data_IF_637730683393
#
_entry.id   IF_637730683393
#
_cell.length_a   1.000
_cell.length_b   1.000
_cell.length_c   1.000
_cell.angle_alpha   90.00
_cell.angle_beta   90.00
_cell.angle_gamma   90.00
#
_symmetry.space_group_name_H-M   'P 1'
#
loop_
_entity.id
_entity.type
_entity.pdbx_description
1 polymer ?
#
# COMPACT_ATOMS: atom_id res chain seq x y z
N UNK A 1 9.87 23.83 31.84
CA UNK A 1 8.88 23.14 30.62
C UNK A 1 7.27 22.31 31.63
N UNK A 2 6.72 22.58 30.65
CA UNK A 2 5.20 22.57 30.97
C UNK A 2 4.69 20.86 31.05
N UNK A 3 4.76 20.04 31.99
CA UNK A 3 4.42 18.67 31.66
C UNK A 3 2.86 18.36 32.01
N UNK A 4 2.13 19.17 31.63
CA UNK A 4 1.04 19.14 31.68
C UNK A 4 0.11 19.17 30.20
N UNK A 5 1.62 19.50 29.21
CA UNK A 5 1.23 19.21 27.58
C UNK A 5 1.65 17.87 27.44
N UNK A 6 2.06 17.01 28.07
CA UNK A 6 2.20 15.45 27.97
C UNK A 6 3.38 15.46 27.63
N UNK A 7 4.42 14.12 27.03
CA UNK A 7 5.34 13.31 26.75
C UNK A 7 5.56 13.25 25.16
N UNK A 8 5.57 14.22 24.24
CA UNK A 8 6.31 13.51 23.07
C UNK A 8 7.04 12.50 22.51
N UNK A 9 7.93 12.54 23.41
CA UNK A 9 8.86 11.52 23.42
C UNK A 9 8.32 10.12 23.03
N UNK A 10 7.12 9.81 23.88
CA UNK A 10 6.22 8.42 23.71
C UNK A 10 5.54 8.19 22.52
N UNK A 11 5.98 9.26 21.03
CA UNK A 11 5.42 8.66 20.33
C UNK A 11 6.69 9.29 18.99
N UNK A 12 7.79 9.74 19.40
CA UNK A 12 8.95 10.07 18.29
C UNK A 12 10.30 9.40 18.68
N UNK A 13 10.34 8.80 19.75
CA UNK A 13 11.79 8.40 20.27
C UNK A 13 12.03 7.22 19.54
N UNK A 14 11.24 6.47 19.18
CA UNK A 14 11.24 5.11 18.19
C UNK A 14 10.37 5.22 17.11
N UNK A 15 11.38 5.73 16.01
CA UNK A 15 10.84 5.60 14.24
C UNK A 15 10.24 3.42 13.89
N UNK A 16 10.99 2.97 14.26
CA UNK A 16 11.19 1.91 14.00
C UNK A 16 9.73 0.82 14.13
N UNK A 17 9.03 1.45 15.54
CA UNK A 17 7.86 1.75 15.97
C UNK A 17 6.73 2.10 15.70
N UNK A 18 6.73 2.76 14.97
CA UNK A 18 5.90 4.08 14.44
C UNK A 18 5.79 3.52 13.35
N UNK A 19 6.79 3.46 12.07
CA UNK A 19 6.62 3.47 10.43
C UNK A 19 6.46 2.69 9.43
N UNK A 20 5.63 2.84 8.91
CA UNK A 20 5.10 2.28 7.81
C UNK A 20 5.35 2.46 6.32
N UNK A 21 5.34 1.92 5.48
CA UNK A 21 5.33 2.56 4.21
C UNK A 21 3.80 2.63 3.36
N UNK A 22 3.31 3.68 2.34
CA UNK A 22 1.94 3.50 1.58
C UNK A 22 3.02 3.80 0.55
N UNK A 23 2.06 3.33 -0.98
CA UNK A 23 2.39 3.54 -2.12
C UNK A 23 0.83 3.97 -2.57
N UNK A 24 0.41 5.05 -3.48
CA UNK A 24 -0.48 4.78 -4.50
C UNK A 24 -0.40 4.75 -5.94
N UNK A 25 -0.83 3.73 -6.91
CA UNK A 25 -0.66 3.45 -7.99
C UNK A 25 -1.86 4.43 -9.15
N UNK A 26 -1.46 4.79 -10.54
CA UNK A 26 -2.18 5.30 -11.36
C UNK A 26 -2.02 4.46 -12.61
N UNK A 27 -3.07 4.05 -12.67
CA UNK A 27 -3.11 2.94 -14.00
C UNK A 27 -3.94 3.17 -15.07
N UNK A 28 -3.46 3.65 -16.42
CA UNK A 28 -4.45 3.90 -17.66
C UNK A 28 -4.65 1.81 -17.89
N UNK A 29 -4.08 1.24 -17.77
CA UNK A 29 -4.74 -0.34 -18.42
C UNK A 29 -5.67 -1.08 -16.98
N UNK A 30 -6.64 -1.47 -17.50
CA UNK A 30 -7.44 -2.21 -16.38
C UNK A 30 -7.05 -3.63 -16.25
N UNK A 31 -5.92 -4.31 -16.54
CA UNK A 31 -5.98 -5.27 -16.24
C UNK A 31 -5.83 -5.81 -14.69
N UNK A 32 -4.89 -4.83 -14.15
CA UNK A 32 -5.04 -4.85 -13.18
C UNK A 32 -6.06 -5.22 -11.79
N UNK A 33 -6.99 -3.80 -11.99
CA UNK A 33 -8.13 -4.32 -11.35
C UNK A 33 -9.21 -5.38 -12.12
N UNK A 34 -8.74 -5.77 -13.13
CA UNK A 34 -9.58 -6.71 -13.72
C UNK A 34 -9.41 -8.22 -12.92
N UNK A 35 -7.83 -8.35 -12.60
CA UNK A 35 -7.58 -9.25 -12.04
C UNK A 35 -8.03 -9.71 -10.40
N UNK A 36 -7.94 -7.71 -9.99
CA UNK A 36 -7.73 -8.26 -8.28
C UNK A 36 -9.27 -8.28 -8.37
N UNK A 37 -10.37 -7.64 -8.93
CA UNK A 37 -11.77 -7.73 -9.21
C UNK A 37 -11.84 -10.03 -9.15
N UNK A 38 -11.31 -10.73 -9.79
CA UNK A 38 -11.74 -11.73 -10.49
C UNK A 38 -11.26 -12.34 -8.83
N UNK A 39 -9.80 -12.26 -8.28
CA UNK A 39 -9.10 -12.58 -7.23
C UNK A 39 -9.74 -12.75 -6.41
N UNK A 40 -10.57 -11.41 -6.01
CA UNK A 40 -11.58 -11.23 -4.59
C UNK A 40 -12.52 -11.08 -4.41
N UNK A 41 -13.20 -11.25 -5.58
CA UNK A 41 -14.51 -11.34 -6.03
C UNK A 41 -15.25 -9.95 -5.52
N UNK A 42 -14.94 -9.01 -5.00
CA UNK A 42 -15.35 -7.41 -4.77
C UNK A 42 -14.88 -6.99 -5.71
N UNK A 43 -16.08 -6.18 -6.57
CA UNK A 43 -15.85 -4.90 -7.29
C UNK A 43 -15.18 -3.84 -6.55
N UNK A 44 -14.34 -2.74 -7.50
CA UNK A 44 -13.41 -1.47 -6.78
C UNK A 44 -14.70 -1.14 -6.32
N UNK A 45 -13.74 -0.48 -5.32
CA UNK A 45 -14.92 0.22 -4.00
C UNK A 45 -16.08 -0.17 -3.45
N UNK A 46 -16.27 -1.58 -3.11
CA UNK A 46 -17.28 -2.64 -2.32
C UNK A 46 -16.53 -3.40 -1.38
N UNK A 47 -15.25 -3.80 -1.30
CA UNK A 47 -14.27 -4.67 -0.70
C UNK A 47 -13.43 -3.29 0.63
N UNK A 48 -12.76 -4.09 1.47
CA UNK A 48 -11.88 -3.53 2.00
C UNK A 48 -10.77 -3.69 1.51
N UNK A 49 -9.78 -4.15 1.97
CA UNK A 49 -8.64 -4.00 2.12
C UNK A 49 -7.72 -5.90 1.35
N UNK A 50 -7.46 -5.52 0.83
CA UNK A 50 -6.51 -7.34 0.58
C UNK A 50 -5.44 -7.41 1.51
N UNK A 51 -5.49 -8.19 2.05
CA UNK A 51 -4.00 -8.27 3.14
C UNK A 51 -3.50 -9.57 2.49
N UNK A 52 -2.39 -9.71 1.63
CA UNK A 52 -0.75 -10.78 1.26
C UNK A 52 -0.27 -11.36 2.42
N UNK A 53 -1.05 -12.19 3.41
CA UNK A 53 -0.68 -12.27 4.60
C UNK A 53 0.89 -13.43 4.75
N UNK A 54 1.02 -13.68 3.72
CA UNK A 54 2.54 -14.79 3.37
C UNK A 54 3.40 -13.53 2.65
N UNK A 55 3.27 -12.50 2.74
CA UNK A 55 3.95 -11.26 1.69
C UNK A 55 5.13 -10.63 3.29
N UNK A 56 6.54 -11.26 3.12
CA UNK A 56 7.78 -10.51 4.00
C UNK A 56 7.25 -9.27 4.46
N UNK A 57 7.07 -8.07 3.67
CA UNK A 57 6.33 -6.65 3.98
C UNK A 57 5.12 -6.45 4.64
N UNK A 58 3.99 -7.92 4.59
CA UNK A 58 2.82 -7.83 5.30
C UNK A 58 2.17 -6.27 4.57
N UNK A 59 1.92 -6.89 2.99
CA UNK A 59 1.22 -5.95 2.39
C UNK A 59 -0.02 -6.13 2.52
N UNK A 60 -0.33 -4.64 2.24
CA UNK A 60 -1.93 -4.93 1.55
C UNK A 60 -2.46 -3.50 0.71
N UNK A 61 -3.43 -3.78 -0.04
CA UNK A 61 -4.00 -2.74 -1.36
C UNK A 61 -5.37 -2.85 -1.09
N UNK A 62 -6.39 -1.95 -1.70
CA UNK A 62 -7.23 -1.43 -2.04
C UNK A 62 -7.82 -0.75 -2.75
N UNK A 63 -8.54 -1.03 -3.64
CA UNK A 63 -9.53 -0.81 -4.68
C UNK A 63 -9.86 0.09 -4.43
N UNK A 64 -10.18 1.36 -4.78
CA UNK A 64 -11.81 2.03 -4.41
C UNK A 64 -12.39 2.21 -5.18
N UNK A 65 -13.57 2.99 -5.11
CA UNK A 65 -14.65 3.12 -6.43
C UNK A 65 -13.25 4.47 -6.86
N UNK A 66 -13.76 3.82 -8.68
CA UNK A 66 -13.41 4.63 -9.62
C UNK A 66 -14.66 5.33 -10.52
N UNK A 67 -14.58 7.45 -10.57
CA UNK A 67 -13.30 7.75 -9.66
C UNK A 67 -13.04 7.81 -8.35
N UNK A 68 -11.79 7.69 -7.94
CA UNK A 68 -11.26 8.02 -6.69
C UNK A 68 -11.32 9.89 -6.48
N UNK A 69 -10.72 10.87 -7.63
CA UNK A 69 -10.45 11.87 -7.58
C UNK A 69 -11.45 12.47 -8.25
N UNK A 70 -11.99 13.67 -8.05
CA UNK A 70 -13.15 14.78 -8.43
C UNK A 70 -12.70 15.41 -9.90
N UNK A 71 -11.30 15.11 -10.23
CA UNK A 71 -10.59 15.79 -11.75
C UNK A 71 -10.16 14.03 -12.23
N UNK A 72 -10.23 12.96 -12.25
CA UNK A 72 -9.50 11.63 -12.27
C UNK A 72 -10.21 11.82 -14.09
N UNK A 73 -9.16 10.75 -14.67
CA UNK A 73 -9.42 10.92 -16.42
C UNK A 73 -10.49 9.68 -16.19
N UNK A 74 -11.34 9.56 -17.10
CA UNK A 74 -12.10 8.04 -17.26
C UNK A 74 -11.53 6.92 -17.59
N UNK A 75 -9.96 7.19 -17.95
CA UNK A 75 -9.08 5.98 -18.56
C UNK A 75 -8.38 5.87 -17.74
N UNK A 76 -8.05 6.41 -16.39
CA UNK A 76 -7.31 6.10 -15.18
C UNK A 76 -8.30 5.53 -14.06
N UNK A 77 -7.18 4.59 -13.63
CA UNK A 77 -7.83 3.98 -12.24
C UNK A 77 -6.84 4.22 -11.00
N UNK A 78 -6.48 4.52 -9.83
CA UNK A 78 -6.24 4.48 -8.80
C UNK A 78 -6.30 3.43 -7.64
N UNK A 79 -5.25 3.21 -7.14
CA UNK A 79 -5.21 2.30 -6.14
C UNK A 79 -4.50 2.61 -5.31
N UNK A 80 -4.69 2.43 -3.90
CA UNK A 80 -3.37 2.34 -3.03
C UNK A 80 -2.80 1.24 -1.87
N UNK A 81 -2.08 0.91 -1.30
CA UNK A 81 -1.41 0.55 -0.87
C UNK A 81 -0.36 0.58 0.37
N UNK A 82 -0.40 -0.74 1.04
CA UNK A 82 0.70 -0.44 2.42
C UNK A 82 1.49 -1.65 2.64
N UNK A 83 2.81 -1.43 2.89
CA UNK A 83 3.57 -2.74 4.03
C UNK A 83 3.36 -2.01 5.72
N UNK A 84 3.42 -3.23 6.75
CA UNK A 84 3.76 -3.34 7.82
C UNK A 84 5.11 -3.16 8.58
N UNK A 85 5.77 -4.23 7.51
CA UNK A 85 7.39 -4.37 7.77
C UNK A 85 7.84 -3.66 6.28
N UNK A 86 8.43 -2.28 5.91
CA UNK A 86 9.27 -1.65 4.79
C UNK A 86 10.49 -2.46 5.05
N UNK A 87 11.24 -2.25 6.14
CA UNK A 87 12.98 -3.12 6.38
C UNK A 87 13.12 -4.09 5.76
N UNK A 88 11.98 -4.92 6.19
CA UNK A 88 12.11 -6.66 5.64
C UNK A 88 12.47 -6.85 3.77
N UNK A 89 13.47 -7.67 3.89
CA UNK A 89 13.30 -8.19 1.93
C UNK A 89 12.11 -8.60 1.54
N UNK A 90 11.67 -8.24 0.14
CA UNK A 90 10.42 -8.74 -0.47
C UNK A 90 10.47 -10.57 -0.50
N UNK A 91 9.60 -10.69 -1.53
CA UNK A 91 9.38 -12.19 -1.41
C UNK A 91 10.14 -12.08 -3.40
N UNK A 92 10.02 -10.98 -4.25
CA UNK A 92 10.22 -11.31 -5.18
C UNK A 92 10.99 -10.34 -5.82
N UNK A 93 11.12 -9.38 -5.25
CA UNK A 93 12.45 -8.40 -5.02
C UNK A 93 13.24 -8.32 -3.32
N UNK A 94 14.33 -8.78 -3.99
CA UNK A 94 15.22 -9.04 -2.86
C UNK A 94 15.84 -7.72 -1.88
N UNK A 95 15.05 -6.26 -1.89
CA UNK A 95 15.62 -5.59 -1.29
C UNK A 95 14.06 -4.90 -0.05
N UNK A 96 14.79 -4.23 0.89
CA UNK A 96 13.78 -3.80 1.58
C UNK A 96 12.82 -2.54 0.80
N UNK A 97 11.44 -2.51 1.28
CA UNK A 97 10.64 -2.14 0.53
C UNK A 97 11.21 -0.30 0.69
N UNK A 98 11.68 -0.35 1.95
CA UNK A 98 12.34 1.16 2.36
C UNK A 98 13.53 2.19 1.35
N UNK A 99 13.98 1.14 0.56
CA UNK A 99 15.26 0.73 -0.75
C UNK A 99 14.75 1.01 -1.91
N UNK A 100 13.01 0.29 -2.23
CA UNK A 100 12.62 0.27 -3.27
C UNK A 100 12.03 1.47 -4.02
N UNK A 101 11.99 1.44 -5.42
CA UNK A 101 11.62 2.20 -6.30
C UNK A 101 10.36 2.08 -6.37
N UNK A 102 9.35 2.75 -6.71
CA UNK A 102 7.68 2.12 -7.65
C UNK A 102 7.41 1.27 -8.04
N UNK A 103 7.99 1.24 -9.50
CA UNK A 103 8.20 0.31 -10.15
C UNK A 103 8.76 -1.40 -9.28
N UNK A 104 9.29 -1.04 -8.48
CA UNK A 104 9.76 -2.68 -7.57
C UNK A 104 8.89 -2.67 -6.60
N UNK A 105 8.27 -1.69 -6.34
CA UNK A 105 7.01 -1.92 -5.15
C UNK A 105 5.79 -3.05 -5.95
N UNK A 106 5.83 -2.40 -7.10
CA UNK A 106 4.58 -2.85 -7.80
C UNK A 106 4.84 -4.55 -8.64
N UNK A 107 6.11 -4.29 -8.88
CA UNK A 107 6.64 -5.65 -9.18
C UNK A 107 6.26 -7.19 -7.95
N UNK A 108 6.99 -6.22 -6.92
CA UNK A 108 6.29 -7.63 -5.66
C UNK A 108 4.75 -7.37 -5.29
N UNK A 109 4.48 -6.52 -5.56
CA UNK A 109 2.74 -6.55 -5.51
C UNK A 109 2.20 -7.81 -6.76
N UNK A 110 2.95 -7.44 -8.32
CA UNK A 110 2.26 -8.39 -8.93
C UNK A 110 2.91 -10.07 -8.50
N UNK A 111 3.80 -10.03 -7.99
CA UNK A 111 4.49 -11.81 -7.82
C UNK A 111 3.31 -12.21 -6.67
N UNK A 112 2.83 -11.31 -5.57
CA UNK A 112 1.95 -11.86 -4.57
C UNK A 112 0.62 -12.41 -5.64
#
# INVERSE_FOLDING_TARGET
ERPEFGNPAAFNSSIPESYWLSFTVTCRDPLFFDRMEAFSGNRAGTGGLVTFKDSNWLMSVVLYHQPHFAGQPKNVQVFWGYALHPDRVGNFVAKPMSDCGGAEILKELCGH
#
